data_IF_585718577155
#
_entry.id   IF_585718577155
#
_cell.length_a   1.000
_cell.length_b   1.000
_cell.length_c   1.000
_cell.angle_alpha   90.00
_cell.angle_beta   90.00
_cell.angle_gamma   90.00
#
_symmetry.space_group_name_H-M   'P 1'
#
loop_
_entity.id
_entity.type
_entity.pdbx_description
1 polymer ?
#
# COMPACT_ATOMS: atom_id res chain seq x y z
N UNK A 1 -13.41 -25.49 -24.40
CA UNK A 1 -14.72 -25.02 -24.24
C UNK A 1 -14.80 -24.01 -22.90
N UNK A 2 -14.16 -22.80 -22.94
CA UNK A 2 -13.84 -21.61 -22.22
C UNK A 2 -15.46 -21.21 -21.70
N UNK A 3 -15.52 -21.74 -20.49
CA UNK A 3 -16.68 -21.20 -19.22
C UNK A 3 -16.66 -19.25 -19.16
N UNK A 4 -16.93 -18.16 -20.18
CA UNK A 4 -17.21 -16.80 -20.01
C UNK A 4 -18.14 -17.33 -18.55
N UNK A 5 -17.39 -16.62 -17.80
CA UNK A 5 -18.00 -16.27 -16.43
C UNK A 5 -18.74 -14.77 -16.70
N UNK A 6 -20.04 -14.54 -17.18
CA UNK A 6 -20.48 -12.91 -17.32
C UNK A 6 -21.20 -12.83 -15.67
N UNK A 7 -20.13 -11.31 -15.51
CA UNK A 7 -21.10 -10.81 -14.53
C UNK A 7 -22.33 -10.51 -14.55
N UNK A 8 -23.36 -10.72 -13.55
CA UNK A 8 -24.80 -10.39 -13.30
C UNK A 8 -24.86 -8.77 -13.81
N UNK A 9 -25.54 -8.55 -15.32
CA UNK A 9 -26.04 -7.32 -15.69
C UNK A 9 -27.77 -7.30 -14.86
N UNK A 10 -27.68 -6.47 -13.99
CA UNK A 10 -29.22 -5.77 -13.69
C UNK A 10 -29.55 -4.99 -14.91
N UNK A 11 -30.54 -5.62 -15.75
CA UNK A 11 -31.04 -4.43 -17.00
C UNK A 11 -32.32 -3.97 -16.18
N UNK A 12 -32.36 -2.69 -15.83
CA UNK A 12 -33.23 -1.72 -15.72
C UNK A 12 -32.87 -0.85 -17.17
N UNK A 13 -33.45 -0.99 -17.57
CA UNK A 13 -34.18 0.29 -19.46
C UNK A 13 -32.77 0.01 -20.37
N UNK A 14 -32.20 -1.05 -20.54
CA UNK A 14 -31.44 -1.29 -21.28
C UNK A 14 -30.14 -0.58 -21.57
N UNK A 15 -29.78 0.22 -20.77
CA UNK A 15 -28.53 1.06 -20.65
C UNK A 15 -27.70 0.14 -19.80
N UNK A 16 -26.30 0.21 -20.42
CA UNK A 16 -25.30 -0.74 -19.54
C UNK A 16 -24.81 0.04 -18.45
N UNK A 17 -25.09 0.58 -17.08
CA UNK A 17 -24.70 1.10 -16.16
C UNK A 17 -23.07 0.97 -15.86
N UNK A 18 -21.86 0.59 -16.28
CA UNK A 18 -21.45 0.39 -15.63
C UNK A 18 -21.39 0.87 -14.01
N UNK A 19 -20.81 -0.05 -13.57
CA UNK A 19 -20.97 0.05 -12.21
C UNK A 19 -19.43 1.22 -11.46
N UNK A 20 -19.34 2.74 -11.72
CA UNK A 20 -18.56 3.36 -10.79
C UNK A 20 -17.66 2.60 -10.53
N UNK A 21 -15.91 2.92 -10.89
CA UNK A 21 -14.94 2.24 -9.93
C UNK A 21 -14.83 3.31 -8.84
N UNK A 22 -14.77 2.29 -7.57
CA UNK A 22 -14.70 2.96 -6.14
C UNK A 22 -13.48 3.74 -5.62
N UNK A 23 -12.39 2.49 -6.07
CA UNK A 23 -11.08 3.06 -5.54
C UNK A 23 -9.95 2.77 -7.30
N UNK A 24 -9.57 3.70 -7.50
CA UNK A 24 -8.69 3.31 -8.30
C UNK A 24 -6.66 3.61 -7.96
N UNK A 25 -6.18 2.08 -7.72
CA UNK A 25 -5.32 2.35 -7.24
C UNK A 25 -3.78 2.28 -8.35
N UNK A 26 -3.17 3.36 -8.30
CA UNK A 26 -1.75 3.66 -9.23
C UNK A 26 -0.62 3.51 -8.35
N UNK A 27 0.14 3.11 -8.96
CA UNK A 27 1.33 2.66 -8.38
C UNK A 27 2.14 1.67 -9.08
N UNK A 28 3.41 0.70 -9.28
CA UNK A 28 4.13 -0.20 -9.51
C UNK A 28 3.53 -1.58 -8.81
N UNK A 29 3.33 -2.67 -9.92
CA UNK A 29 3.34 -3.91 -9.24
C UNK A 29 4.73 -4.50 -9.45
N UNK A 30 5.04 -5.76 -8.46
CA UNK A 30 5.97 -6.07 -8.62
C UNK A 30 5.80 -7.64 -7.95
N UNK A 31 6.83 -8.79 -8.41
CA UNK A 31 6.61 -9.84 -8.03
C UNK A 31 8.01 -9.68 -6.70
N UNK A 32 7.42 -10.56 -5.82
CA UNK A 32 8.36 -10.66 -4.00
C UNK A 32 8.73 -12.32 -3.91
N UNK A 33 10.01 -12.08 -4.54
CA UNK A 33 10.73 -13.81 -4.21
C UNK A 33 10.93 -14.42 -2.63
N UNK A 34 10.60 -14.08 -1.43
CA UNK A 34 10.87 -14.46 -0.21
C UNK A 34 11.77 -15.65 -0.04
N UNK A 35 13.21 -15.38 0.18
CA UNK A 35 13.87 -16.34 0.36
C UNK A 35 14.71 -16.73 1.82
N UNK A 36 13.79 -17.73 2.42
CA UNK A 36 14.24 -17.65 3.75
C UNK A 36 16.01 -18.38 4.18
N UNK A 37 16.45 -17.47 4.23
CA UNK A 37 18.33 -17.50 4.65
C UNK A 37 18.08 -18.51 6.13
N UNK A 38 19.06 -19.78 6.01
CA UNK A 38 19.16 -20.15 7.23
C UNK A 38 20.09 -20.41 8.49
N UNK A 39 21.32 -19.27 7.43
CA UNK A 39 22.15 -18.88 8.32
C UNK A 39 22.58 -17.38 7.78
N UNK A 40 23.22 -16.36 8.47
CA UNK A 40 23.35 -15.38 8.07
C UNK A 40 23.53 -14.25 9.68
N UNK A 41 23.86 -13.23 9.32
CA UNK A 41 25.07 -12.27 10.43
C UNK A 41 24.22 -11.02 10.22
N UNK A 42 23.49 -10.49 11.44
CA UNK A 42 22.90 -9.28 11.32
C UNK A 42 24.12 -8.48 11.77
N UNK A 43 24.51 -7.17 11.66
CA UNK A 43 25.95 -6.61 12.49
C UNK A 43 25.15 -4.98 12.50
N UNK A 44 25.08 -4.44 13.50
CA UNK A 44 24.49 -3.40 13.83
C UNK A 44 25.23 -2.39 14.19
N UNK A 45 24.98 -1.05 14.54
CA UNK A 45 25.99 0.07 15.10
C UNK A 45 25.90 -0.66 16.45
N UNK A 46 26.47 0.35 17.73
CA UNK A 46 26.60 0.76 19.07
C UNK A 46 24.87 0.88 19.22
N UNK A 47 24.13 1.69 18.74
CA UNK A 47 22.76 2.20 19.27
C UNK A 47 21.80 1.24 18.32
N UNK A 48 22.12 0.31 17.81
CA UNK A 48 21.48 -1.19 17.34
C UNK A 48 20.42 -0.30 16.06
N UNK A 49 21.04 0.65 15.49
CA UNK A 49 20.52 1.40 14.44
C UNK A 49 21.75 0.94 12.76
N UNK A 50 21.54 1.37 11.73
CA UNK A 50 22.08 0.83 10.60
C UNK A 50 22.67 -0.51 10.30
N UNK A 51 21.26 -1.24 10.86
CA UNK A 51 21.95 -2.93 10.85
C UNK A 51 22.28 -3.62 9.41
N UNK A 52 23.03 -4.24 9.03
CA UNK A 52 23.16 -4.90 7.90
C UNK A 52 22.99 -6.30 7.97
N UNK A 53 22.60 -7.00 7.14
CA UNK A 53 22.54 -8.37 6.73
C UNK A 53 23.90 -8.64 5.69
N UNK A 54 24.56 -9.56 6.41
CA UNK A 54 25.98 -9.71 6.22
C UNK A 54 25.63 -11.89 5.79
N UNK A 55 26.56 -12.19 4.41
CA UNK A 55 26.58 -13.59 4.29
C UNK A 55 27.93 -13.45 3.95
N UNK A 56 28.28 -14.81 3.66
CA UNK A 56 29.84 -15.42 3.31
C UNK A 56 29.63 -15.29 2.17
N UNK A 57 30.94 -14.13 1.40
CA UNK A 57 31.46 -14.03 0.01
C UNK A 57 31.78 -14.95 -0.53
N UNK A 58 31.56 -14.94 -1.52
CA UNK A 58 32.18 -15.69 -2.76
C UNK A 58 31.88 -17.52 -2.22
N UNK A 59 30.69 -17.87 -1.42
CA UNK A 59 30.76 -18.98 -0.76
C UNK A 59 28.79 -20.03 -1.36
N UNK A 60 28.93 -21.09 -1.17
CA UNK A 60 27.35 -21.06 -1.49
C UNK A 60 26.64 -21.04 -0.16
N UNK A 61 25.64 -20.14 0.01
CA UNK A 61 25.20 -19.70 1.08
C UNK A 61 23.42 -21.10 1.00
N UNK A 62 23.65 -21.72 1.81
CA UNK A 62 22.18 -22.28 1.89
C UNK A 62 20.91 -21.59 2.27
N UNK A 63 19.54 -21.77 1.70
CA UNK A 63 18.12 -21.22 2.20
C UNK A 63 17.17 -22.53 2.62
N UNK A 64 16.05 -21.89 3.39
CA UNK A 64 15.57 -22.99 4.43
C UNK A 64 14.37 -23.08 2.65
N UNK A 65 13.83 -22.05 2.34
CA UNK A 65 12.75 -22.24 1.60
C UNK A 65 12.67 -20.75 0.57
N UNK A 66 11.88 -21.08 -0.71
CA UNK A 66 11.73 -19.57 -1.28
C UNK A 66 10.08 -19.68 -1.41
N UNK A 67 9.43 -18.71 -1.31
CA UNK A 67 7.86 -18.14 -1.47
C UNK A 67 7.77 -17.08 -2.33
N UNK A 68 7.33 -17.05 -3.27
CA UNK A 68 7.40 -16.24 -4.34
C UNK A 68 5.41 -15.60 -4.36
N UNK A 69 5.26 -14.45 -4.07
CA UNK A 69 4.31 -13.32 -3.85
C UNK A 69 4.08 -12.79 -5.32
N UNK A 70 2.98 -12.95 -6.33
CA UNK A 70 2.96 -12.36 -7.60
C UNK A 70 1.85 -11.18 -7.34
N UNK A 71 1.93 -10.21 -8.23
CA UNK A 71 1.19 -8.80 -7.94
C UNK A 71 1.77 -8.24 -6.51
N UNK A 72 2.50 -7.80 -6.11
CA UNK A 72 2.74 -7.40 -5.06
C UNK A 72 3.06 -5.69 -5.06
N UNK A 73 3.03 -5.18 -3.78
CA UNK A 73 3.71 -3.31 -4.29
C UNK A 73 2.58 -2.66 -3.41
N UNK A 74 2.87 -1.80 -2.65
CA UNK A 74 1.74 -1.09 -2.11
C UNK A 74 0.32 -0.75 -2.81
N UNK A 75 0.26 -0.27 -4.32
CA UNK A 75 -1.06 0.03 -4.66
C UNK A 75 -1.68 -1.36 -5.05
N UNK A 76 -0.65 -2.93 -5.36
CA UNK A 76 -1.53 -3.88 -5.52
C UNK A 76 -2.01 -4.29 -4.60
N UNK A 77 -1.13 -4.14 -3.64
CA UNK A 77 -1.97 -4.29 -2.00
C UNK A 77 -3.34 -3.86 -1.84
N UNK A 78 -3.30 -2.39 -1.77
CA UNK A 78 -4.46 -1.73 -1.52
C UNK A 78 -5.90 -1.97 -2.83
N UNK A 79 -5.27 -2.45 -3.97
CA UNK A 79 -6.32 -2.97 -4.40
C UNK A 79 -6.79 -4.32 -4.48
N UNK A 80 -6.07 -5.02 -3.99
CA UNK A 80 -6.60 -6.64 -3.21
C UNK A 80 -7.38 -6.33 -2.49
N UNK A 81 -6.71 -5.42 -0.82
CA UNK A 81 -7.38 -5.09 -0.21
C UNK A 81 -8.95 -4.46 -0.06
N UNK A 82 -9.02 -3.60 -0.83
CA UNK A 82 -10.01 -2.53 -1.18
C UNK A 82 -11.07 -3.75 -1.84
N UNK A 83 -10.86 -4.57 -2.76
CA UNK A 83 -11.48 -5.54 -3.34
C UNK A 83 -12.47 -6.57 -2.55
N UNK A 84 -11.07 -7.55 -1.46
CA UNK A 84 -12.50 -8.11 -0.22
C UNK A 84 -12.75 -7.58 0.86
N UNK A 85 -12.40 -6.69 0.72
CA UNK A 85 -13.89 -5.27 1.62
C UNK A 85 -14.63 -5.00 1.25
N UNK A 86 -14.72 -5.99 0.15
CA UNK A 86 -16.37 -5.49 -1.04
C UNK A 86 -16.55 -4.25 -1.82
N UNK A 87 -15.05 -3.13 -2.40
CA UNK A 87 -14.70 -2.00 -3.24
C UNK A 87 -14.97 -2.59 -4.59
N UNK A 88 -15.61 -1.79 -5.26
CA UNK A 88 -15.17 -1.93 -6.99
C UNK A 88 -13.84 -1.60 -6.87
N UNK A 89 -12.80 -2.24 -7.19
CA UNK A 89 -11.33 -2.11 -6.97
C UNK A 89 -11.15 -2.03 -8.61
N UNK A 90 -10.18 -0.97 -8.95
CA UNK A 90 -9.08 -1.42 -9.82
C UNK A 90 -7.90 -0.63 -9.84
N UNK A 91 -7.02 -1.14 -10.40
CA UNK A 91 -5.63 -1.36 -10.46
C UNK A 91 -5.06 -0.33 -11.77
N UNK A 92 -4.10 0.84 -12.15
CA UNK A 92 -3.20 1.38 -12.79
C UNK A 92 -2.16 1.25 -12.79
N UNK A 93 -1.48 0.43 -13.48
CA UNK A 93 -0.10 -0.07 -13.46
C UNK A 93 0.77 -0.86 -14.55
N UNK A 94 1.90 -0.86 -14.48
CA UNK A 94 2.97 -1.12 -15.44
C UNK A 94 3.48 -2.71 -15.12
N UNK A 95 3.70 -3.62 -16.19
CA UNK A 95 4.37 -4.87 -16.21
C UNK A 95 4.98 -4.96 -17.58
N UNK A 96 6.12 -5.82 -17.54
CA UNK A 96 7.00 -6.38 -19.24
C UNK A 96 5.42 -7.24 -19.84
N UNK A 97 5.89 -6.71 -21.16
CA UNK A 97 4.71 -8.09 -22.08
C UNK A 97 5.51 -9.56 -22.06
N UNK A 98 5.97 -9.91 -20.61
CA UNK A 98 6.34 -11.05 -20.00
C UNK A 98 5.64 -12.25 -19.15
N UNK A 99 5.95 -13.12 -19.42
CA UNK A 99 5.09 -14.49 -18.40
C UNK A 99 4.80 -13.68 -16.71
N UNK A 100 5.84 -12.96 -15.86
CA UNK A 100 5.57 -12.62 -15.18
C UNK A 100 4.90 -11.90 -15.15
N UNK A 101 4.16 -10.54 -16.05
CA UNK A 101 3.42 -9.80 -16.59
C UNK A 101 1.88 -10.45 -16.69
N UNK A 102 1.98 -11.36 -17.21
CA UNK A 102 0.54 -12.20 -17.21
C UNK A 102 0.41 -12.76 -16.01
N UNK A 103 1.21 -13.27 -15.60
CA UNK A 103 0.74 -14.16 -13.82
C UNK A 103 0.55 -12.71 -12.72
N UNK A 104 0.84 -12.01 -12.31
CA UNK A 104 0.44 -10.99 -12.20
C UNK A 104 -0.98 -10.38 -12.38
N UNK A 105 -1.20 -10.01 -14.08
CA UNK A 105 -2.58 -9.77 -14.28
C UNK A 105 -3.35 -11.07 -13.64
N UNK A 106 -3.31 -12.04 -13.91
CA UNK A 106 -4.08 -13.00 -13.52
C UNK A 106 -4.35 -13.47 -11.64
N UNK A 107 -3.44 -13.22 -10.86
CA UNK A 107 -3.46 -13.13 -9.67
C UNK A 107 -4.34 -11.95 -9.10
N UNK A 108 -4.45 -10.42 -10.17
CA UNK A 108 -4.88 -9.57 -9.82
C UNK A 108 -6.47 -9.26 -9.98
N UNK A 109 -6.85 -10.53 -10.75
CA UNK A 109 -8.00 -11.11 -11.25
C UNK A 109 -8.72 -12.19 -10.54
N UNK A 110 -8.01 -13.02 -10.13
CA UNK A 110 -8.39 -13.92 -8.83
C UNK A 110 -8.86 -13.10 -7.56
N UNK A 111 -8.26 -11.95 -7.41
CA UNK A 111 -8.37 -11.09 -5.94
C UNK A 111 -9.84 -10.40 -6.93
N UNK A 112 -10.53 -10.23 -7.72
CA UNK A 112 -11.57 -9.64 -8.19
C UNK A 112 -11.03 -8.07 -8.27
N UNK A 113 -9.91 -7.45 -8.75
CA UNK A 113 -9.16 -6.37 -9.21
C UNK A 113 -9.30 -5.86 -10.42
N UNK A 114 -10.32 -5.32 -10.91
CA UNK A 114 -10.23 -4.89 -12.03
C UNK A 114 -8.71 -4.82 -12.86
N UNK A 115 -8.64 -5.23 -13.69
CA UNK A 115 -7.05 -4.73 -14.79
C UNK A 115 -6.98 -4.36 -16.22
N UNK A 116 -7.92 -3.51 -16.49
CA UNK A 116 -8.17 -2.63 -17.25
C UNK A 116 -7.09 -1.90 -17.88
N UNK A 117 -6.46 -1.08 -16.60
CA UNK A 117 -6.06 -0.38 -16.70
C UNK A 117 -4.69 -0.76 -16.62
N UNK A 118 -3.82 -2.03 -16.01
CA UNK A 118 -2.80 -2.83 -15.97
C UNK A 118 -1.82 -2.85 -17.72
N UNK A 119 -1.21 -1.85 -17.23
CA UNK A 119 -0.36 -1.67 -19.36
C UNK A 119 0.64 -2.62 -19.05
N UNK A 120 0.92 -3.44 -20.34
CA UNK A 120 1.91 -4.41 -20.82
C UNK A 120 2.97 -3.46 -21.48
N UNK A 121 4.24 -3.71 -21.77
CA UNK A 121 5.12 -3.22 -22.28
C UNK A 121 6.39 -3.92 -23.02
N UNK A 122 5.96 -3.89 -24.32
CA UNK A 122 6.71 -4.70 -25.32
C UNK A 122 7.86 -4.16 -24.96
N UNK A 123 9.61 -5.35 -24.82
CA UNK A 123 10.62 -4.88 -24.23
C UNK A 123 11.01 -4.55 -23.37
N UNK A 124 10.26 -4.09 -22.28
CA UNK A 124 10.30 -4.24 -20.96
C UNK A 124 10.19 -5.96 -20.30
N UNK A 125 10.56 -5.58 -18.69
CA UNK A 125 10.70 -7.06 -17.92
C UNK A 125 9.54 -6.59 -17.12
N UNK A 126 8.53 -7.32 -15.92
CA UNK A 126 8.23 -6.68 -15.02
C UNK A 126 8.99 -6.84 -13.60
N UNK A 127 8.64 -5.69 -13.23
CA UNK A 127 9.43 -6.12 -11.58
C UNK A 127 9.43 -6.85 -10.69
N UNK A 128 10.40 -7.44 -10.62
CA UNK A 128 11.33 -8.76 -9.89
C UNK A 128 11.86 -8.32 -8.70
N UNK A 129 11.15 -8.35 -7.41
CA UNK A 129 12.27 -8.51 -6.14
C UNK A 129 12.73 -9.63 -5.48
N UNK A 130 13.98 -10.05 -4.76
CA UNK A 130 14.28 -10.89 -3.70
C UNK A 130 13.78 -10.31 -2.72
N UNK A 131 13.60 -10.86 -2.15
CA UNK A 131 13.54 -10.84 -0.32
C UNK A 131 14.17 -11.23 0.71
N UNK A 132 15.15 -11.42 1.18
CA UNK A 132 15.98 -11.87 1.85
C UNK A 132 15.79 -12.13 3.02
N UNK A 133 14.67 -12.95 3.43
CA UNK A 133 14.45 -12.79 4.81
C UNK A 133 14.71 -13.50 5.67
N UNK A 134 15.06 -12.73 6.97
CA UNK A 134 16.00 -14.04 8.09
C UNK A 134 15.30 -13.52 9.39
N UNK A 135 15.00 -14.61 10.38
CA UNK A 135 14.18 -13.61 11.23
C UNK A 135 12.87 -13.30 11.18
N UNK A 136 12.23 -12.21 11.89
CA UNK A 136 11.07 -11.52 11.62
C UNK A 136 11.36 -10.36 10.32
N UNK A 137 12.69 -10.45 10.58
CA UNK A 137 12.77 -8.72 9.71
C UNK A 137 13.40 -9.27 8.11
N UNK A 138 13.52 -8.54 6.92
CA UNK A 138 13.73 -8.64 5.67
C UNK A 138 14.76 -7.47 5.01
N UNK A 139 15.63 -7.79 4.00
CA UNK A 139 16.11 -6.98 3.23
C UNK A 139 15.58 -7.59 2.01
N UNK A 140 15.31 -6.30 1.34
CA UNK A 140 14.80 -6.01 -0.02
C UNK A 140 15.88 -5.95 -1.09
N UNK A 141 16.11 -6.87 -2.16
CA UNK A 141 17.33 -6.48 -3.26
C UNK A 141 15.99 -5.92 -4.28
N UNK A 142 15.88 -4.78 -4.62
CA UNK A 142 14.79 -3.86 -5.58
C UNK A 142 15.89 -3.42 -6.96
N UNK A 143 14.99 -4.16 -7.90
CA UNK A 143 15.15 -3.83 -9.41
C UNK A 143 13.74 -3.04 -10.08
N UNK A 144 13.79 -1.62 -9.88
CA UNK A 144 12.54 -1.32 -11.06
C UNK A 144 12.84 -0.93 -12.41
N UNK A 145 12.05 -1.50 -13.49
CA UNK A 145 12.05 -1.21 -14.80
C UNK A 145 11.50 0.19 -14.85
N UNK A 146 11.84 0.75 -16.31
CA UNK A 146 11.66 2.27 -16.28
C UNK A 146 10.56 1.97 -17.45
N UNK A 147 9.24 2.02 -17.04
CA UNK A 147 8.22 2.22 -17.56
C UNK A 147 7.30 3.66 -18.38
N UNK A 148 6.94 3.58 -19.53
CA UNK A 148 6.58 4.71 -20.09
C UNK A 148 5.26 5.48 -19.11
N UNK A 149 5.14 6.03 -17.98
CA UNK A 149 4.28 6.31 -17.31
C UNK A 149 3.32 6.90 -18.23
N UNK A 150 2.10 6.94 -17.89
CA UNK A 150 0.92 8.01 -18.52
C UNK A 150 -0.42 7.73 -17.90
N UNK A 151 -1.73 8.69 -17.52
CA UNK A 151 -2.72 8.27 -16.78
C UNK A 151 -3.43 7.72 -17.94
N UNK A 152 -3.70 8.06 -19.26
CA UNK A 152 -4.52 7.72 -20.19
C UNK A 152 -5.45 8.31 -20.71
N UNK A 153 -6.50 7.46 -21.21
CA UNK A 153 -8.14 7.85 -20.94
C UNK A 153 -8.42 6.63 -19.25
N UNK A 154 -8.93 7.05 -18.69
CA UNK A 154 -9.11 6.27 -16.98
C UNK A 154 -10.79 7.46 -17.16
N UNK A 155 -12.03 6.34 -16.86
CA UNK A 155 -12.98 7.41 -16.35
C UNK A 155 -12.52 7.64 -14.41
N UNK A 156 -13.27 9.05 -14.17
CA UNK A 156 -13.20 9.30 -12.86
C UNK A 156 -13.76 8.62 -11.70
N UNK A 157 -12.42 7.86 -11.12
CA UNK A 157 -12.90 7.04 -9.42
C UNK A 157 -13.41 7.65 -8.67
N UNK A 158 -14.51 7.35 -7.65
CA UNK A 158 -14.52 8.28 -6.67
C UNK A 158 -13.11 8.69 -5.67
N UNK A 159 -12.11 7.29 -5.31
CA UNK A 159 -10.68 7.65 -5.16
C UNK A 159 -9.79 7.23 -5.63
N UNK A 160 -8.25 7.88 -5.73
CA UNK A 160 -7.34 7.56 -6.43
C UNK A 160 -6.22 7.08 -5.65
N UNK A 161 -5.97 5.97 -4.90
CA UNK A 161 -4.57 5.64 -4.06
C UNK A 161 -3.71 5.64 -4.80
N UNK A 162 -2.78 6.59 -4.87
CA UNK A 162 -1.52 6.75 -5.42
C UNK A 162 -0.31 6.32 -4.30
N UNK A 163 0.66 5.63 -5.08
CA UNK A 163 1.63 4.80 -3.79
C UNK A 163 3.23 4.57 -4.78
N UNK A 164 3.79 3.77 -4.49
CA UNK A 164 4.95 3.75 -4.92
C UNK A 164 5.38 3.56 -6.82
N UNK A 165 6.14 4.40 -7.05
CA UNK A 165 6.09 4.13 -8.48
C UNK A 165 7.77 4.12 -8.76
N UNK A 166 8.75 3.98 -9.77
CA UNK A 166 9.83 4.10 -10.27
C UNK A 166 10.45 5.60 -10.36
N UNK A 167 11.60 5.76 -10.49
CA UNK A 167 12.41 7.11 -10.61
C UNK A 167 12.38 8.17 -11.47
N UNK A 168 11.45 7.82 -12.45
CA UNK A 168 10.92 8.39 -13.88
C UNK A 168 9.12 8.96 -13.76
N UNK A 169 8.79 8.86 -12.51
CA UNK A 169 7.37 9.24 -12.80
C UNK A 169 7.15 10.49 -11.99
N UNK A 170 8.19 11.22 -12.14
CA UNK A 170 7.39 13.09 -11.41
C UNK A 170 6.46 13.60 -12.47
N UNK A 171 6.91 13.44 -13.80
CA UNK A 171 5.65 14.35 -15.25
C UNK A 171 4.59 13.28 -14.57
N UNK A 172 4.68 11.77 -14.21
CA UNK A 172 3.19 11.18 -14.04
C UNK A 172 2.36 12.07 -12.34
N UNK A 173 2.82 12.07 -11.79
CA UNK A 173 2.58 12.79 -10.69
C UNK A 173 1.80 14.03 -11.04
N UNK A 174 2.53 14.99 -12.09
CA UNK A 174 2.29 16.32 -12.36
C UNK A 174 0.64 15.16 -13.42
N UNK A 175 1.08 14.71 -14.19
CA UNK A 175 -0.46 14.06 -15.07
C UNK A 175 -1.61 14.08 -13.78
N UNK A 176 -1.02 13.23 -12.81
CA UNK A 176 -2.15 12.74 -11.95
C UNK A 176 -2.99 14.22 -11.54
N UNK A 177 -1.88 15.62 -11.51
CA UNK A 177 -2.68 16.48 -10.15
C UNK A 177 -3.37 17.68 -11.33
N UNK A 178 -3.38 17.25 -12.55
CA UNK A 178 -4.24 17.81 -13.62
C UNK A 178 -5.49 16.87 -13.59
N UNK A 179 -5.21 15.78 -13.80
CA UNK A 179 -6.59 15.03 -13.73
C UNK A 179 -7.51 15.27 -12.14
N UNK A 180 -6.89 15.47 -11.23
CA UNK A 180 -7.63 16.14 -9.65
C UNK A 180 -8.26 17.13 -10.19
N UNK A 181 -7.27 18.04 -10.78
CA UNK A 181 -7.96 19.74 -11.34
C UNK A 181 -9.06 19.51 -11.76
N UNK A 182 -9.12 18.38 -13.09
CA UNK A 182 -10.39 18.73 -13.57
C UNK A 182 -11.54 17.77 -13.36
N UNK A 183 -11.02 16.50 -11.85
CA UNK A 183 -12.03 15.89 -11.46
C UNK A 183 -12.41 16.12 -10.23
N UNK A 184 -12.56 17.73 -9.58
CA UNK A 184 -12.51 17.72 -7.90
C UNK A 184 -13.33 16.65 -6.99
N UNK A 185 -14.49 16.07 -7.62
CA UNK A 185 -14.78 15.09 -6.83
C UNK A 185 -14.57 13.66 -6.22
N UNK A 186 -13.12 13.29 -7.41
CA UNK A 186 -12.47 12.24 -6.98
C UNK A 186 -11.33 12.75 -5.75
N UNK A 187 -11.17 11.73 -4.91
CA UNK A 187 -10.25 12.44 -3.46
C UNK A 187 -9.42 11.64 -3.86
N UNK A 188 -7.82 11.62 -3.22
CA UNK A 188 -7.07 11.58 -3.65
C UNK A 188 -6.35 11.04 -1.73
N UNK A 189 -5.97 9.59 -2.02
CA UNK A 189 -5.09 8.93 -0.61
C UNK A 189 -3.43 9.13 -1.34
N UNK A 190 -2.64 9.34 -1.14
CA UNK A 190 -1.35 9.28 -0.86
C UNK A 190 -0.03 8.77 0.12
N UNK A 191 -0.09 7.82 -0.38
CA UNK A 191 1.08 6.55 0.83
C UNK A 191 2.93 6.59 -0.37
N UNK A 192 3.41 7.69 -0.72
CA UNK A 192 4.73 7.44 -0.75
C UNK A 192 5.56 6.14 -0.92
N UNK A 193 6.58 5.78 -1.79
CA UNK A 193 7.14 5.28 -1.86
C UNK A 193 8.75 5.55 -2.05
N UNK A 194 10.15 5.03 -1.93
CA UNK A 194 11.20 5.69 -1.73
C UNK A 194 11.59 6.40 -2.91
N UNK A 195 10.86 6.26 -4.23
CA UNK A 195 11.46 7.38 -5.19
C UNK A 195 10.73 8.31 -4.79
N UNK A 196 9.12 8.80 -4.63
CA UNK A 196 8.39 9.63 -4.91
C UNK A 196 8.94 10.36 -3.23
N UNK A 197 9.63 9.85 -2.28
CA UNK A 197 10.18 10.75 -0.71
C UNK A 197 11.53 11.32 -1.56
N UNK A 198 12.32 10.68 -2.44
CA UNK A 198 13.47 11.10 -3.20
C UNK A 198 13.24 12.67 -4.09
N UNK A 199 12.25 12.37 -4.48
CA UNK A 199 11.91 13.64 -5.46
C UNK A 199 11.64 15.10 -4.18
N UNK A 200 11.27 14.55 -3.34
CA UNK A 200 11.06 15.60 -1.98
C UNK A 200 9.71 16.22 -2.07
N UNK A 201 9.70 16.66 -0.82
CA UNK A 201 8.19 17.68 -0.69
C UNK A 201 7.82 18.88 -1.44
N UNK A 202 8.96 19.35 -2.21
CA UNK A 202 8.69 20.75 -3.13
C UNK A 202 8.16 20.21 -4.50
N UNK A 203 8.83 19.28 -5.14
CA UNK A 203 8.71 19.11 -6.30
C UNK A 203 7.00 18.09 -6.67
N UNK A 204 6.40 17.28 -4.88
CA UNK A 204 5.07 16.72 -4.89
C UNK A 204 4.37 18.03 -4.29
N UNK A 205 4.85 18.83 -4.47
CA UNK A 205 3.90 20.39 -3.45
C UNK A 205 2.44 19.93 -4.38
N UNK A 206 2.40 20.19 -5.70
CA UNK A 206 0.87 20.24 -5.86
C UNK A 206 0.09 18.61 -5.73
N UNK A 207 1.01 17.42 -5.60
CA UNK A 207 -0.02 16.09 -5.13
C UNK A 207 -0.62 16.46 -3.67
N UNK A 208 0.60 16.74 -2.64
CA UNK A 208 0.21 17.05 -1.15
C UNK A 208 -0.67 17.91 -1.11
N UNK A 209 -0.97 19.00 -1.78
CA UNK A 209 -2.14 19.63 -1.42
C UNK A 209 -3.94 19.32 -2.20
N UNK A 210 -3.67 18.64 -3.09
CA UNK A 210 -4.33 17.95 -3.48
C UNK A 210 -4.91 16.46 -2.78
N UNK A 211 -4.01 15.85 -1.55
CA UNK A 211 -3.92 14.77 -0.67
C UNK A 211 -5.18 15.06 -0.12
N UNK A 212 -6.27 13.96 0.30
CA UNK A 212 -7.57 14.18 1.30
C UNK A 212 -6.48 13.45 2.09
N UNK A 213 -5.93 12.01 2.17
CA UNK A 213 -5.42 11.42 3.00
C UNK A 213 -3.89 10.88 3.04
N UNK A 214 -3.28 11.29 3.77
CA UNK A 214 -1.58 11.31 3.62
C UNK A 214 -1.47 9.77 4.61
N UNK A 215 -0.36 8.78 4.25
CA UNK A 215 -0.17 7.55 4.74
C UNK A 215 1.19 7.51 5.06
N UNK A 216 1.75 7.74 5.88
CA UNK A 216 3.47 6.65 6.28
C UNK A 216 3.74 6.30 7.33
N UNK A 217 5.40 5.88 7.72
CA UNK A 217 5.33 5.66 9.44
C UNK A 217 6.48 6.87 9.71
N UNK A 218 6.49 6.40 10.98
CA UNK A 218 7.68 7.28 11.43
C UNK A 218 8.54 8.26 11.06
N UNK A 219 9.34 6.96 10.34
CA UNK A 219 10.57 7.40 9.42
C UNK A 219 10.64 8.09 8.28
N UNK A 220 9.76 7.67 7.73
CA UNK A 220 9.19 8.46 6.54
C UNK A 220 9.11 9.87 6.80
N UNK A 221 7.61 9.91 7.78
CA UNK A 221 7.56 11.42 8.12
C UNK A 221 9.02 12.04 8.22
N UNK A 222 9.36 11.65 9.12
CA UNK A 222 10.94 12.19 9.56
C UNK A 222 11.94 12.42 8.12
N UNK A 223 12.08 11.61 7.10
CA UNK A 223 12.79 12.08 6.02
C UNK A 223 12.35 12.78 5.13
N UNK A 224 10.30 12.76 5.14
CA UNK A 224 10.11 13.76 4.12
C UNK A 224 10.23 15.04 5.07
N UNK A 225 9.75 15.32 5.85
CA UNK A 225 9.84 16.70 6.48
C UNK A 225 11.30 17.42 6.77
N UNK A 226 12.64 15.87 6.81
CA UNK A 226 13.88 16.54 7.29
C UNK A 226 14.35 16.89 8.57
N UNK A 227 13.40 15.72 9.62
CA UNK A 227 13.09 15.75 11.19
C UNK A 227 13.65 15.02 11.42
N UNK A 228 15.18 14.51 11.69
CA UNK A 228 15.48 13.16 11.87
C UNK A 228 16.15 13.71 13.30
N UNK A 229 15.46 14.54 14.02
CA UNK A 229 15.86 15.04 15.48
C UNK A 229 14.90 14.92 16.37
N UNK A 230 13.35 14.26 15.96
CA UNK A 230 12.37 14.47 16.54
C UNK A 230 11.86 13.42 16.30
N UNK A 231 10.71 12.35 17.61
CA UNK A 231 10.11 11.28 16.92
C UNK A 231 8.75 11.73 17.84
N UNK A 232 8.28 12.97 17.88
CA UNK A 232 7.12 13.81 18.50
C UNK A 232 6.10 13.35 17.61
N UNK A 233 5.10 12.97 18.09
CA UNK A 233 4.48 12.52 16.66
C UNK A 233 3.00 13.63 16.61
N UNK A 234 2.49 14.27 17.62
CA UNK A 234 1.66 15.57 17.42
C UNK A 234 3.00 16.55 16.38
N UNK A 235 4.15 17.08 16.58
CA UNK A 235 4.55 17.77 15.66
C UNK A 235 4.99 17.31 14.17
N UNK A 236 5.11 16.12 14.24
CA UNK A 236 5.01 15.49 12.90
C UNK A 236 4.15 15.54 11.73
N UNK A 237 3.00 15.48 12.66
CA UNK A 237 1.33 15.30 12.25
C UNK A 237 0.94 16.65 11.68
N UNK A 238 1.58 17.35 12.22
CA UNK A 238 0.99 18.83 12.25
C UNK A 238 1.96 19.18 10.91
N UNK A 239 3.32 19.47 10.83
CA UNK A 239 4.32 19.38 10.19
C UNK A 239 3.78 18.71 8.50
N UNK A 240 3.33 17.48 9.10
CA UNK A 240 2.93 16.39 7.63
C UNK A 240 1.46 17.39 6.89
N UNK A 241 0.52 17.85 7.63
CA UNK A 241 -0.33 18.68 7.50
C UNK A 241 -0.20 19.47 6.95
N UNK A 242 0.84 20.49 7.11
CA UNK A 242 1.06 21.99 6.17
C UNK A 242 1.85 21.70 5.13
N UNK A 243 1.92 20.57 4.76
CA UNK A 243 2.40 20.38 3.42
C UNK A 243 1.36 20.28 2.26
N UNK A 244 -0.12 19.68 2.90
CA UNK A 244 -1.60 20.05 2.44
C UNK A 244 -2.38 18.84 2.57
N UNK A 245 -2.12 18.12 2.82
CA UNK A 245 -3.64 16.71 3.34
C UNK A 245 -4.16 17.14 3.91
N UNK A 246 -5.55 16.42 4.36
CA UNK A 246 -6.76 17.25 4.85
C UNK A 246 -6.40 16.03 6.34
N UNK A 247 -5.64 14.54 5.61
CA UNK A 247 -5.72 13.78 7.01
C UNK A 247 -4.43 13.26 7.20
N UNK A 248 -3.69 13.56 7.91
CA UNK A 248 -2.60 12.53 7.68
C UNK A 248 -2.27 11.09 9.22
N UNK A 249 -2.13 9.82 8.45
CA UNK A 249 -1.44 8.33 9.36
C UNK A 249 -0.53 8.22 9.44
N UNK A 250 -0.24 8.23 10.92
CA UNK A 250 2.02 7.98 11.11
C UNK A 250 1.46 6.83 11.46
N UNK A 251 2.36 5.51 11.14
CA UNK A 251 1.98 3.97 11.77
C UNK A 251 3.34 3.94 12.56
N UNK A 252 3.38 3.54 13.15
CA UNK A 252 4.87 3.50 14.58
C UNK A 252 4.92 1.88 14.68
N UNK A 253 4.89 0.74 13.61
CA UNK A 253 5.08 -0.59 14.44
C UNK A 253 4.44 -1.02 15.42
N UNK A 254 5.03 -1.34 16.25
CA UNK A 254 4.21 -2.02 17.07
C UNK A 254 3.74 -1.47 18.64
N UNK A 255 4.24 0.48 18.47
CA UNK A 255 3.71 1.25 19.19
C UNK A 255 2.53 1.68 18.29
N UNK A 256 2.09 1.57 17.52
CA UNK A 256 0.44 1.49 16.76
C UNK A 256 0.40 2.39 15.70
N UNK A 257 -0.88 3.47 15.71
CA UNK A 257 -0.74 4.41 14.79
C UNK A 257 -1.73 5.62 15.10
N UNK A 258 -1.43 6.59 14.50
CA UNK A 258 -1.75 7.97 15.34
C UNK A 258 -2.30 8.35 13.42
N UNK A 259 -3.79 9.07 14.09
CA UNK A 259 -4.44 10.22 13.10
C UNK A 259 -4.95 11.05 13.19
N UNK A 260 -4.45 12.51 12.35
CA UNK A 260 -4.92 13.57 12.70
C UNK A 260 -5.60 14.55 11.55
N UNK A 261 -6.70 14.80 11.93
CA UNK A 261 -7.67 15.77 11.00
C UNK A 261 -7.77 17.26 10.64
N UNK A 262 -6.56 17.69 11.67
CA UNK A 262 -6.34 19.02 11.27
C UNK A 262 -7.53 19.69 12.54
N UNK A 263 -8.18 19.01 13.69
CA UNK A 263 -8.55 19.45 14.81
C UNK A 263 -8.75 18.01 16.09
N UNK A 264 -8.32 17.00 15.51
CA UNK A 264 -8.65 15.74 16.79
C UNK A 264 -7.37 14.99 16.20
N UNK A 265 -6.28 14.74 16.98
CA UNK A 265 -5.16 13.83 17.11
C UNK A 265 -5.68 12.04 17.85
N UNK A 266 -6.14 11.01 16.88
CA UNK A 266 -6.40 9.81 17.24
C UNK A 266 -5.05 8.90 17.41
N UNK A 267 -4.48 8.20 18.90
CA UNK A 267 -4.28 7.17 18.58
C UNK A 267 -4.66 5.88 18.72
N UNK A 268 -4.32 4.56 18.03
CA UNK A 268 -4.67 3.33 17.85
C UNK A 268 -3.35 2.63 18.05
N UNK A 269 -4.14 1.33 19.09
CA UNK A 269 -3.15 0.16 19.65
C UNK A 269 -2.77 -0.75 18.22
N UNK A 270 -1.86 -1.31 18.15
CA UNK A 270 -2.11 -2.85 17.44
C UNK A 270 -3.27 -3.83 17.65
N UNK A 271 -3.35 -4.52 16.97
CA UNK A 271 -4.19 -5.78 18.02
C UNK A 271 -3.92 -6.46 17.87
N UNK A 272 -4.03 -7.52 19.13
CA UNK A 272 -3.04 -8.11 20.01
C UNK A 272 -2.35 -9.09 19.06
N UNK A 273 -1.21 -9.72 18.60
CA UNK A 273 -1.01 -11.12 17.77
C UNK A 273 0.14 -10.74 18.55
N UNK A 274 1.06 -12.33 17.61
CA UNK A 274 2.65 -12.47 17.52
C UNK A 274 2.80 -12.40 15.80
N UNK A 275 3.98 -11.43 15.46
CA UNK A 275 3.98 -11.23 14.16
C UNK A 275 4.73 -12.83 13.71
N UNK A 276 4.69 -12.76 12.30
CA UNK A 276 5.75 -13.98 12.13
C UNK A 276 6.52 -13.01 10.73
N UNK A 277 5.76 -12.48 9.59
CA UNK A 277 6.78 -11.61 8.98
C UNK A 277 6.01 -10.70 8.84
N UNK A 278 7.11 -9.01 8.47
CA UNK A 278 6.24 -7.83 8.63
C UNK A 278 6.07 -7.30 7.55
N UNK A 279 6.55 -8.00 6.55
CA UNK A 279 5.86 -7.19 4.97
C UNK A 279 4.51 -6.79 4.63
N UNK A 280 4.19 -5.41 4.30
CA UNK A 280 2.47 -5.24 4.15
C UNK A 280 1.80 -5.03 5.19
N UNK A 281 2.76 -4.84 6.27
CA UNK A 281 1.72 -4.39 7.88
C UNK A 281 1.02 -2.65 7.43
N UNK A 282 1.82 -2.28 6.82
CA UNK A 282 1.57 -0.56 6.45
C UNK A 282 0.57 0.06 5.63
N UNK A 283 0.48 -1.26 4.39
CA UNK A 283 -0.61 -1.35 3.06
C UNK A 283 -1.25 -1.74 3.49
N UNK A 284 -1.63 -2.86 4.54
CA UNK A 284 -3.05 -3.14 5.18
C UNK A 284 -3.43 -2.69 5.89
N UNK A 285 -3.13 -1.43 6.71
CA UNK A 285 -3.19 -0.77 7.20
C UNK A 285 -3.96 0.52 6.34
N UNK A 286 -3.03 0.99 5.88
CA UNK A 286 -3.77 2.69 4.76
C UNK A 286 -4.09 2.19 4.15
N UNK A 287 -4.32 0.91 3.33
CA UNK A 287 -5.43 0.56 2.53
C UNK A 287 -7.05 0.10 3.06
N UNK A 288 -7.25 -0.42 4.62
CA UNK A 288 -8.32 -1.02 5.17
C UNK A 288 -8.68 0.85 6.08
N UNK A 289 -8.10 1.46 6.31
CA UNK A 289 -8.57 2.59 7.25
C UNK A 289 -9.17 3.52 5.40
N UNK A 290 -8.78 3.35 4.11
CA UNK A 290 -9.30 4.07 3.17
C UNK A 290 -10.59 3.31 2.88
N UNK A 291 -10.31 1.99 2.72
CA UNK A 291 -11.48 1.47 2.74
C UNK A 291 -12.67 1.64 3.56
N UNK A 292 -12.66 1.83 4.50
CA UNK A 292 -13.37 1.67 5.61
C UNK A 292 -14.32 3.54 5.30
N UNK A 293 -13.36 4.27 5.50
CA UNK A 293 -13.91 5.48 4.69
C UNK A 293 -14.62 5.97 3.72
N UNK A 294 -14.23 4.87 2.81
CA UNK A 294 -14.84 4.61 1.24
C UNK A 294 -16.47 3.88 1.99
N UNK A 295 -16.64 2.68 2.41
CA UNK A 295 -17.92 2.55 3.04
C UNK A 295 -18.50 3.31 4.30
N UNK A 296 -18.28 4.63 4.36
CA UNK A 296 -18.93 5.49 5.22
C UNK A 296 -18.87 5.37 6.72
N UNK A 297 -17.43 4.92 7.03
CA UNK A 297 -16.73 4.82 8.12
C UNK A 297 -16.70 6.09 9.00
N UNK A 298 -16.67 6.29 9.82
CA UNK A 298 -16.00 7.65 10.44
C UNK A 298 -14.15 7.26 10.65
N UNK A 299 -13.74 8.25 10.95
CA UNK A 299 -12.25 7.80 11.04
C UNK A 299 -11.97 7.26 12.36
N UNK A 300 -12.09 7.77 13.47
CA UNK A 300 -12.10 6.91 14.46
C UNK A 300 -12.72 5.18 14.18
N UNK A 301 -13.70 4.94 13.78
CA UNK A 301 -13.93 3.48 13.21
C UNK A 301 -12.90 2.97 11.75
N UNK A 302 -12.56 3.47 11.59
CA UNK A 302 -11.78 3.20 9.87
C UNK A 302 -10.61 2.80 11.10
N UNK A 303 -9.87 3.52 11.56
CA UNK A 303 -8.77 3.54 12.83
C UNK A 303 -8.84 2.15 13.17
N UNK A 304 -9.78 1.60 13.92
CA UNK A 304 -10.38 0.42 14.47
C UNK A 304 -9.96 -0.87 13.24
N UNK A 305 -10.29 -0.24 12.41
CA UNK A 305 -10.21 -1.61 10.87
C UNK A 305 -8.84 -1.88 10.58
N UNK A 306 -8.17 -0.69 10.58
CA UNK A 306 -6.83 -0.93 9.75
C UNK A 306 -5.39 -1.45 10.54
N UNK A 307 -5.55 -1.58 11.85
CA UNK A 307 -4.51 -2.59 12.29
C UNK A 307 -4.79 -4.19 12.37
N UNK A 308 -6.53 -4.38 12.70
CA UNK A 308 -6.76 -5.70 12.67
C UNK A 308 -6.53 -6.31 11.48
N UNK A 309 -6.13 -5.76 10.02
CA UNK A 309 -6.05 -5.78 8.75
C UNK A 309 -4.85 -6.18 8.57
N UNK A 310 -3.56 -5.01 9.21
CA UNK A 310 -2.17 -5.38 9.38
C UNK A 310 -1.98 -6.35 10.39
N UNK A 311 -2.79 -6.95 11.32
CA UNK A 311 -2.63 -7.82 12.36
C UNK A 311 -2.19 -9.28 11.71
N UNK A 312 -3.49 -9.32 10.49
CA UNK A 312 -3.68 -10.33 9.87
C UNK A 312 -2.67 -10.81 8.68
N UNK A 313 -2.30 -10.12 8.42
CA UNK A 313 -1.28 -9.70 7.37
C UNK A 313 0.32 -10.24 7.91
N UNK A 314 0.46 -9.66 8.76
CA UNK A 314 1.65 -10.58 9.49
C UNK A 314 1.99 -11.49 9.85
N UNK A 315 0.94 -12.15 10.52
CA UNK A 315 0.90 -13.34 10.59
C UNK A 315 1.37 -14.84 9.18
N UNK A 316 1.22 -14.07 7.98
CA UNK A 316 1.47 -14.48 6.70
C UNK A 316 2.77 -14.21 6.04
N UNK A 317 3.14 -14.98 5.17
CA UNK A 317 4.01 -14.63 4.36
C UNK A 317 3.90 -13.86 3.26
N UNK A 318 4.34 -12.73 3.12
CA UNK A 318 3.99 -11.10 2.06
C UNK A 318 2.53 -10.95 2.33
N UNK A 319 2.61 -9.47 1.92
CA UNK A 319 1.67 -8.19 1.91
C UNK A 319 0.33 -8.75 1.44
N UNK A 320 -0.63 -9.81 1.26
CA UNK A 320 -1.69 -10.06 0.51
C UNK A 320 -2.29 -11.34 1.00
N UNK A 321 -1.89 -12.29 1.67
CA UNK A 321 -1.86 -13.46 1.74
C UNK A 321 -3.03 -13.76 3.33
N UNK A 322 -2.50 -12.85 3.71
CA UNK A 322 -3.78 -12.23 5.25
C UNK A 322 -4.74 -11.27 5.33
N UNK A 323 -4.89 -10.76 3.80
CA UNK A 323 -5.82 -9.11 4.11
C UNK A 323 -7.61 -10.04 3.89
N UNK A 324 -8.09 -9.77 5.13
CA UNK A 324 -9.25 -9.67 5.34
C UNK A 324 -10.28 -9.76 4.29
N UNK A 325 -10.96 -10.76 4.24
CA UNK A 325 -12.72 -9.97 4.03
C UNK A 325 -13.57 -9.20 5.17
N UNK A 326 -14.49 -8.32 4.68
CA UNK A 326 -14.97 -7.59 5.23
C UNK A 326 -15.78 -7.91 6.25
N UNK A 327 -16.68 -9.92 6.44
CA UNK A 327 -17.26 -10.39 7.03
C UNK A 327 -16.01 -10.53 8.49
N UNK A 328 -14.96 -11.18 8.17
CA UNK A 328 -14.16 -11.88 8.98
C UNK A 328 -13.42 -10.71 9.51
N UNK A 329 -13.19 -9.64 9.12
CA UNK A 329 -12.51 -8.01 10.12
C UNK A 329 -13.39 -7.54 10.58
N UNK A 330 -14.72 -7.72 10.53
CA UNK A 330 -15.58 -7.51 11.27
C UNK A 330 -16.26 -8.58 12.57
N UNK A 331 -15.44 -9.70 12.36
CA UNK A 331 -15.69 -10.88 13.10
C UNK A 331 -14.55 -10.67 14.41
N UNK A 332 -13.32 -10.67 13.60
CA UNK A 332 -12.31 -9.38 14.97
C UNK A 332 -12.48 -8.12 15.85
N UNK A 333 -13.12 -7.73 15.04
CA UNK A 333 -13.79 -6.55 15.81
C UNK A 333 -14.80 -6.60 16.39
N UNK A 334 -16.13 -7.30 16.65
CA UNK A 334 -16.89 -8.16 17.29
C UNK A 334 -16.16 -8.49 18.64
N UNK A 335 -15.06 -9.40 18.55
CA UNK A 335 -14.30 -10.43 19.20
C UNK A 335 -12.99 -9.26 20.03
N UNK A 336 -12.70 -7.92 19.73
CA UNK A 336 -11.79 -7.56 20.22
C UNK A 336 -12.27 -7.06 21.48
N UNK A 337 -10.87 -6.52 22.46
CA UNK A 337 -10.60 -6.56 23.46
C UNK A 337 -11.44 -5.12 24.13
N UNK A 338 -12.00 -4.64 25.22
CA UNK A 338 -13.15 -4.09 25.71
C UNK A 338 -12.47 -2.75 25.82
N UNK A 339 -11.08 -2.62 25.90
CA UNK A 339 -10.13 -1.51 25.91
C UNK A 339 -9.79 -1.06 24.01
N UNK A 340 -10.17 -1.85 23.06
CA UNK A 340 -9.74 -2.14 21.39
C UNK A 340 -10.63 -0.90 20.78
N UNK A 341 -10.03 0.11 21.29
CA UNK A 341 -10.37 1.68 20.22
C UNK A 341 -9.61 2.88 20.88
N UNK A 342 -10.26 3.80 19.42
CA UNK A 342 -9.15 4.88 19.07
C UNK A 342 -9.36 6.15 20.69
N UNK A 343 -7.98 6.33 20.83
CA UNK A 343 -7.49 7.68 22.20
C UNK A 343 -7.45 9.14 21.63
N UNK A 344 -8.45 9.77 22.09
CA UNK A 344 -8.16 11.00 21.71
C UNK A 344 -6.36 11.73 22.44
N UNK A 345 -6.16 12.26 22.00
CA UNK A 345 -4.48 13.10 22.09
C UNK A 345 -4.84 14.15 22.69
#
# INVERSE_FOLDING_TARGET
MFLKVYFVLFLLDGTITYMKTDILAIGDVVIDAFIRLKEAEVRCDEHKQNCKLCLSFADKVPYESVEICKAVGNSANASVSAARLGLNSALLSYVGNDRNGDECVEELQKNNVHTEYVRKEDGKVTNYHYVLWYDVDRTILVKHETYNYSLGNIEAPKWIYLSSMGENSLEFHMEIADFLDKNPDTKLVFQPGTFQMKFGKDALARIYKKTDIFFCNVEESQRILGRSDTRDLPTLMKEMMALGPKIVCITDGIDGAYAYDGTHMWFMSVYPHVPFERTGAGDAFASTVTSALLLGKTLEEAMMWGPINSMSVVQKVGAQKGLLTRERLEEYLRNAPTDYKPRLL
#
